data_IF_887041469631
#
_entry.id   IF_887041469631
#
_cell.length_a   1.000
_cell.length_b   1.000
_cell.length_c   1.000
_cell.angle_alpha   90.00
_cell.angle_beta   90.00
_cell.angle_gamma   90.00
#
_symmetry.space_group_name_H-M   'P 1'
#
loop_
_entity.id
_entity.type
_entity.pdbx_description
1 polymer ?
#
# COMPACT_ATOMS: atom_id res chain seq x y z
N UNK A 1 49.38 0.72 43.51
CA UNK A 1 48.44 0.10 42.26
C UNK A 1 47.93 1.83 42.09
N UNK A 2 47.87 2.26 40.73
CA UNK A 2 47.51 3.47 40.92
C UNK A 2 45.79 3.60 40.76
N UNK A 3 45.30 5.23 41.78
CA UNK A 3 44.16 5.11 41.86
C UNK A 3 44.05 5.63 40.31
N UNK A 4 44.76 5.95 39.60
CA UNK A 4 44.07 6.36 38.01
C UNK A 4 43.37 4.83 37.11
N UNK A 5 44.36 4.15 37.46
CA UNK A 5 44.24 2.71 37.14
C UNK A 5 42.59 1.91 37.28
N UNK A 6 42.37 1.94 38.50
CA UNK A 6 40.95 1.55 39.14
C UNK A 6 40.04 2.23 38.65
N UNK A 7 40.39 3.93 38.33
CA UNK A 7 39.30 4.87 37.84
C UNK A 7 39.06 4.73 36.41
N UNK A 8 40.24 4.03 35.69
CA UNK A 8 40.15 4.02 34.15
C UNK A 8 39.19 2.43 34.36
N UNK A 9 39.92 1.78 35.13
CA UNK A 9 38.98 0.03 35.03
C UNK A 9 37.77 0.37 34.89
N UNK A 10 36.94 1.30 35.64
CA UNK A 10 35.59 0.99 36.66
C UNK A 10 35.35 2.06 35.27
N UNK A 11 35.41 3.07 34.60
CA UNK A 11 34.72 3.60 33.51
C UNK A 11 35.16 2.92 32.25
N UNK A 12 36.10 2.60 31.89
CA UNK A 12 36.25 1.27 30.81
C UNK A 12 34.49 0.15 31.22
N UNK A 13 35.24 -0.61 32.35
CA UNK A 13 33.61 -1.46 32.71
C UNK A 13 32.18 -0.91 32.26
N UNK A 14 31.97 0.65 32.84
CA UNK A 14 30.77 1.06 32.72
C UNK A 14 30.80 1.13 31.25
N UNK A 15 31.20 1.69 30.07
CA UNK A 15 31.31 1.78 28.78
C UNK A 15 30.62 0.37 28.45
N UNK A 16 31.38 -0.18 28.57
CA UNK A 16 31.31 -2.17 28.40
C UNK A 16 29.95 -3.28 28.54
N UNK A 17 29.59 -2.23 29.82
CA UNK A 17 28.14 -2.80 30.05
C UNK A 17 27.30 -2.21 29.23
N UNK A 18 27.66 -0.41 29.05
CA UNK A 18 26.70 -0.08 28.44
C UNK A 18 26.25 -0.41 26.84
N UNK A 19 27.40 -0.73 26.04
CA UNK A 19 27.85 -1.57 24.98
C UNK A 19 26.66 -2.61 25.21
N UNK A 20 26.96 -3.66 26.04
CA UNK A 20 26.49 -4.54 26.19
C UNK A 20 24.56 -5.06 26.07
N UNK A 21 24.72 -3.71 27.15
CA UNK A 21 22.81 -3.37 27.07
C UNK A 21 22.29 -2.86 25.60
N UNK A 22 23.46 -2.05 25.74
CA UNK A 22 22.37 -1.61 23.92
C UNK A 22 22.64 -3.03 22.86
N UNK A 23 23.66 -3.47 23.21
CA UNK A 23 23.68 -4.77 22.03
C UNK A 23 22.59 -5.86 22.39
N UNK A 24 21.94 -6.06 23.50
CA UNK A 24 21.28 -6.86 24.09
C UNK A 24 19.97 -6.38 23.32
N UNK A 25 19.62 -5.06 23.87
CA UNK A 25 18.24 -4.59 23.46
C UNK A 25 18.16 -4.28 21.87
N UNK A 26 18.96 -4.12 21.06
CA UNK A 26 19.11 -4.17 19.76
C UNK A 26 18.79 -5.66 19.08
N UNK A 27 19.35 -6.32 19.76
CA UNK A 27 19.25 -8.19 19.17
C UNK A 27 17.66 -8.22 20.07
N UNK A 28 17.30 -8.07 20.46
CA UNK A 28 16.11 -8.95 21.44
C UNK A 28 14.86 -7.88 20.30
N UNK A 29 14.99 -6.17 19.93
CA UNK A 29 14.69 -5.91 19.14
C UNK A 29 14.16 -6.29 17.41
N UNK A 30 15.94 -6.63 17.05
CA UNK A 30 15.80 -7.70 15.58
C UNK A 30 15.13 -9.01 15.68
N UNK A 31 15.22 -9.75 17.04
CA UNK A 31 14.54 -11.01 16.95
C UNK A 31 12.91 -10.61 17.47
N UNK A 32 12.38 -9.91 18.18
CA UNK A 32 10.97 -9.44 18.64
C UNK A 32 10.60 -9.26 16.99
N UNK A 33 11.25 -8.23 16.40
CA UNK A 33 10.73 -7.33 15.32
C UNK A 33 10.48 -7.74 14.22
N UNK A 34 11.54 -9.36 14.17
CA UNK A 34 11.86 -9.94 13.15
C UNK A 34 11.01 -10.35 11.97
N UNK A 35 9.54 -9.75 12.17
CA UNK A 35 8.75 -10.36 10.87
C UNK A 35 7.99 -9.28 9.59
N UNK A 36 9.01 -8.14 9.79
CA UNK A 36 8.98 -7.39 8.77
C UNK A 36 9.35 -8.00 7.40
N UNK A 37 8.43 -7.79 6.56
CA UNK A 37 8.65 -8.55 5.10
C UNK A 37 10.13 -7.69 4.77
N UNK A 38 10.91 -8.80 4.77
CA UNK A 38 12.47 -8.59 4.42
C UNK A 38 13.04 -7.72 3.16
N UNK A 39 13.98 -7.23 3.25
CA UNK A 39 14.55 -6.26 2.11
C UNK A 39 14.89 -7.66 0.82
N UNK A 40 14.30 -8.91 0.95
CA UNK A 40 14.38 -9.51 -0.15
C UNK A 40 13.32 -9.05 -0.91
N UNK A 41 12.41 -8.80 -0.30
CA UNK A 41 11.12 -8.08 -1.14
C UNK A 41 11.45 -7.16 -2.03
N UNK A 42 12.01 -6.27 -1.70
CA UNK A 42 12.68 -4.72 -2.02
C UNK A 42 13.69 -5.73 -3.19
N UNK A 43 14.76 -6.17 -2.84
CA UNK A 43 15.83 -6.91 -3.55
C UNK A 43 15.13 -7.22 -5.58
N UNK A 44 13.78 -8.32 -5.01
CA UNK A 44 13.56 -8.88 -6.02
C UNK A 44 12.38 -8.08 -6.50
N UNK A 45 11.84 -6.92 -6.19
CA UNK A 45 10.71 -6.25 -7.18
C UNK A 45 11.83 -5.13 -7.75
N UNK A 46 12.89 -4.27 -7.45
CA UNK A 46 13.83 -3.86 -7.86
C UNK A 46 14.48 -4.91 -9.47
N UNK A 47 14.74 -5.65 -9.33
CA UNK A 47 15.42 -7.06 -10.12
C UNK A 47 14.05 -6.95 -11.38
N UNK A 48 12.69 -7.23 -11.15
CA UNK A 48 11.57 -7.24 -11.78
C UNK A 48 11.60 -5.91 -12.59
N UNK A 49 11.49 -4.56 -12.21
CA UNK A 49 11.12 -3.45 -12.90
C UNK A 49 12.33 -3.22 -13.87
N UNK A 50 13.28 -3.84 -13.64
CA UNK A 50 14.85 -4.16 -14.26
C UNK A 50 14.25 -4.69 -15.85
N UNK A 51 13.88 -5.57 -15.38
CA UNK A 51 13.36 -6.47 -16.61
C UNK A 51 12.37 -6.12 -17.39
N UNK A 52 11.03 -5.37 -16.99
CA UNK A 52 10.57 -4.87 -17.10
C UNK A 52 10.43 -3.73 -18.18
N UNK A 53 11.64 -2.91 -17.97
CA UNK A 53 12.27 -2.03 -18.44
C UNK A 53 13.24 -2.02 -19.05
N UNK A 54 13.45 -3.08 -19.47
CA UNK A 54 14.58 -3.82 -20.97
C UNK A 54 13.73 -4.44 -21.45
N UNK A 55 12.28 -5.25 -21.37
CA UNK A 55 11.29 -5.29 -22.27
C UNK A 55 10.64 -4.23 -22.73
N UNK A 56 9.89 -2.88 -22.25
CA UNK A 56 9.85 -2.04 -22.96
C UNK A 56 10.82 -1.02 -23.91
N UNK A 57 12.11 -0.58 -23.57
CA UNK A 57 12.97 -0.23 -24.64
C UNK A 57 13.26 -1.55 -26.28
N UNK A 58 12.77 -2.60 -25.84
CA UNK A 58 12.71 -3.34 -27.32
C UNK A 58 12.16 -3.49 -28.39
N UNK A 59 10.48 -2.43 -27.97
CA UNK A 59 9.45 -2.55 -28.59
C UNK A 59 9.31 -1.76 -29.89
N UNK A 60 10.25 -0.95 -29.30
CA UNK A 60 10.38 0.17 -30.24
C UNK A 60 11.14 0.43 -31.65
N UNK A 61 11.63 -0.83 -31.99
CA UNK A 61 11.95 -0.54 -33.22
C UNK A 61 10.67 -1.04 -34.63
N UNK A 62 10.62 0.16 -35.81
CA UNK A 62 9.54 -0.25 -36.53
C UNK A 62 10.52 -1.15 -37.83
N UNK A 63 9.33 -2.43 -37.63
CA UNK A 63 9.48 -3.17 -39.14
C UNK A 63 8.63 -2.90 -40.01
N UNK A 64 8.85 -1.62 -40.67
CA UNK A 64 7.67 -1.32 -41.99
C UNK A 64 8.42 -2.83 -43.00
N UNK A 65 7.18 -3.29 -43.47
CA UNK A 65 7.30 -3.58 -44.77
C UNK A 65 6.39 -5.12 -45.00
N UNK A 66 5.65 -4.99 -46.36
CA UNK A 66 5.13 -6.17 -47.31
C UNK A 66 3.49 -6.80 -46.48
N UNK A 67 2.28 -7.18 -47.64
CA UNK A 67 2.66 -7.27 -49.00
C UNK A 67 0.89 -7.31 -49.01
N UNK A 68 -0.11 -6.51 -49.14
CA UNK A 68 -0.65 -6.50 -50.92
C UNK A 68 -1.19 -7.83 -50.86
N UNK A 69 -2.74 -7.20 -51.68
CA UNK A 69 -3.26 -8.72 -52.92
C UNK A 69 -4.42 -9.41 -51.79
N UNK A 70 -5.51 -9.72 -51.95
CA UNK A 70 -6.42 -9.99 -53.10
C UNK A 70 -7.68 -9.82 -52.71
N UNK A 71 -8.58 -9.26 -52.96
CA UNK A 71 -10.02 -9.31 -54.08
C UNK A 71 -10.59 -10.46 -53.45
N UNK A 72 -12.23 -9.96 -53.00
CA UNK A 72 -13.14 -10.02 -54.06
C UNK A 72 -14.18 -11.70 -54.78
N UNK A 73 -15.27 -11.83 -54.19
CA UNK A 73 -16.76 -11.31 -54.30
C UNK A 73 -17.70 -12.46 -54.08
N UNK A 74 -18.83 -12.08 -53.70
CA UNK A 74 -20.23 -12.77 -54.03
C UNK A 74 -21.15 -13.30 -52.85
N UNK A 75 -22.39 -12.71 -53.21
CA UNK A 75 -23.92 -12.80 -52.47
C UNK A 75 -24.84 -13.95 -53.11
N UNK A 76 -26.33 -14.10 -52.75
CA UNK A 76 -27.10 -13.57 -52.46
C UNK A 76 -28.16 -14.57 -51.34
N UNK A 77 -29.66 -14.31 -51.28
CA UNK A 77 -30.43 -14.52 -50.87
C UNK A 77 -30.80 -15.53 -49.80
N UNK A 78 -32.23 -14.90 -48.63
CA UNK A 78 -33.46 -14.20 -48.91
C UNK A 78 -34.32 -15.04 -47.84
N UNK A 79 -35.65 -14.26 -47.45
CA UNK A 79 -36.77 -14.59 -47.28
C UNK A 79 -37.12 -14.98 -45.63
N UNK A 80 -37.96 -14.56 -44.92
CA UNK A 80 -38.74 -13.93 -44.01
C UNK A 80 -39.97 -15.29 -43.58
N UNK A 81 -40.95 -14.81 -42.70
CA UNK A 81 -41.35 -14.51 -41.64
C UNK A 81 -42.51 -15.17 -40.57
N UNK A 82 -42.61 -14.54 -39.54
CA UNK A 82 -43.61 -15.23 -38.73
C UNK A 82 -43.30 -15.95 -37.45
N UNK A 83 -43.87 -16.00 -35.91
CA UNK A 83 -45.50 -15.45 -35.12
C UNK A 83 -45.36 -15.23 -34.37
N UNK A 84 -46.38 -15.14 -33.80
CA UNK A 84 -47.14 -14.30 -32.38
C UNK A 84 -47.23 -15.63 -31.29
N UNK A 85 -47.40 -15.22 -30.10
CA UNK A 85 -47.39 -16.09 -29.00
C UNK A 85 -47.20 -15.36 -27.57
N UNK A 86 -47.77 -14.68 -27.10
CA UNK A 86 -48.33 -14.23 -25.78
C UNK A 86 -47.65 -15.07 -24.43
N UNK A 87 -48.28 -14.22 -23.33
CA UNK A 87 -47.81 -14.37 -22.52
C UNK A 87 -47.38 -14.73 -20.64
N UNK A 88 -46.57 -13.87 -19.60
CA UNK A 88 -47.15 -13.89 -18.63
C UNK A 88 -45.91 -15.23 -17.61
N UNK A 89 -45.24 -14.79 -17.00
CA UNK A 89 -44.60 -15.38 -15.98
C UNK A 89 -43.30 -14.56 -15.14
N UNK A 90 -43.87 -13.94 -14.07
CA UNK A 90 -43.24 -13.02 -12.87
C UNK A 90 -42.19 -13.88 -12.51
N UNK A 91 -41.03 -13.10 -12.79
CA UNK A 91 -40.03 -13.75 -12.74
C UNK A 91 -38.86 -12.31 -12.14
N UNK A 92 -38.81 -11.66 -10.52
CA UNK A 92 -38.22 -10.49 -10.70
C UNK A 92 -36.74 -10.99 -11.14
N UNK A 93 -36.12 -9.51 -12.41
CA UNK A 93 -34.85 -10.20 -12.45
C UNK A 93 -34.06 -10.12 -11.39
N UNK A 94 -33.41 -10.99 -10.53
CA UNK A 94 -32.15 -10.81 -9.58
C UNK A 94 -31.48 -9.26 -9.97
N UNK A 95 -31.40 -8.20 -9.80
CA UNK A 95 -30.78 -7.09 -10.20
C UNK A 95 -29.14 -7.58 -9.80
N UNK A 96 -28.88 -8.37 -10.45
CA UNK A 96 -27.38 -8.67 -10.47
C UNK A 96 -26.52 -7.83 -11.54
N UNK A 97 -26.81 -6.30 -10.58
CA UNK A 97 -26.05 -5.16 -11.07
C UNK A 97 -24.71 -5.42 -10.53
N UNK A 98 -23.79 -6.26 -11.56
CA UNK A 98 -22.25 -5.65 -11.19
C UNK A 98 -21.88 -4.81 -10.78
N UNK A 99 -21.36 -4.69 -9.81
CA UNK A 99 -21.29 -3.23 -9.23
C UNK A 99 -20.36 -2.04 -10.13
N UNK A 100 -21.30 -1.65 -10.74
CA UNK A 100 -20.72 -0.77 -11.65
C UNK A 100 -19.49 -0.26 -11.63
N UNK A 101 -18.90 -0.13 -12.82
CA UNK A 101 -17.42 -0.01 -13.07
C UNK A 101 -16.95 1.57 -11.90
N UNK A 102 -16.28 1.28 -11.19
CA UNK A 102 -16.46 2.15 -10.26
C UNK A 102 -14.81 2.67 -11.12
N UNK A 103 -14.85 4.16 -11.79
CA UNK A 103 -13.84 4.96 -12.64
C UNK A 103 -12.91 4.70 -12.44
N UNK A 104 -12.19 4.04 -12.62
CA UNK A 104 -10.60 4.46 -13.19
C UNK A 104 -9.14 5.24 -12.25
N UNK A 105 -10.43 5.85 -10.51
CA UNK A 105 -9.12 6.50 -10.32
C UNK A 105 -9.72 6.14 -8.64
N UNK A 106 -9.78 5.22 -8.27
CA UNK A 106 -9.87 4.28 -6.72
C UNK A 106 -8.56 4.33 -6.39
N UNK A 107 -8.08 4.65 -4.97
CA UNK A 107 -6.99 4.55 -4.18
C UNK A 107 -6.90 3.06 -4.41
N UNK A 108 -5.81 2.80 -5.09
CA UNK A 108 -4.93 1.03 -5.33
C UNK A 108 -3.92 0.84 -4.07
N UNK A 109 -2.99 2.03 -3.54
CA UNK A 109 -1.92 1.84 -3.01
C UNK A 109 -1.68 2.92 -1.82
N UNK A 110 -1.66 3.06 -0.66
CA UNK A 110 -0.91 3.26 0.54
C UNK A 110 0.57 3.43 0.23
N UNK A 111 1.08 4.57 -0.19
CA UNK A 111 2.87 5.10 -0.11
C UNK A 111 3.59 5.59 0.81
N UNK A 112 4.23 5.45 1.75
CA UNK A 112 5.07 5.83 2.49
C UNK A 112 5.45 7.40 2.13
N UNK A 113 5.91 8.27 1.96
CA UNK A 113 6.23 9.49 1.19
C UNK A 113 7.50 10.11 1.95
N UNK A 114 7.40 10.31 3.56
CA UNK A 114 8.38 10.49 4.39
C UNK A 114 8.59 9.72 5.62
N UNK A 115 9.49 9.97 6.45
CA UNK A 115 9.68 8.98 7.35
C UNK A 115 10.56 7.88 7.12
N UNK A 116 10.84 6.98 8.84
CA UNK A 116 12.24 5.83 8.69
C UNK A 116 11.49 4.90 7.37
N UNK A 117 9.89 4.45 7.33
CA UNK A 117 9.72 3.91 6.17
C UNK A 117 9.60 4.12 4.76
N UNK A 118 10.05 5.50 4.47
CA UNK A 118 9.73 5.58 2.64
C UNK A 118 9.94 4.73 1.82
N UNK A 119 9.23 5.31 0.90
CA UNK A 119 9.43 4.11 -0.29
C UNK A 119 8.67 2.75 0.01
N UNK A 120 8.57 2.71 1.20
CA UNK A 120 7.09 1.25 1.46
C UNK A 120 5.84 1.56 1.06
N UNK A 121 5.17 0.74 0.13
CA UNK A 121 4.14 0.67 -0.76
C UNK A 121 2.72 -0.04 -0.09
N UNK A 122 1.69 -0.03 0.53
CA UNK A 122 1.26 -1.39 0.71
C UNK A 122 -0.39 -1.36 -0.22
N UNK A 123 -0.90 -2.34 -0.91
CA UNK A 123 -2.39 -2.55 -1.57
C UNK A 123 -3.51 -1.81 -0.45
N UNK A 124 -4.39 -0.97 -0.86
CA UNK A 124 -6.00 -1.35 -0.15
C UNK A 124 -6.48 -1.75 -0.47
N UNK A 125 -6.42 -2.69 0.58
CA UNK A 125 -8.15 -3.89 0.21
C UNK A 125 -9.03 -3.87 1.25
N UNK A 126 -10.00 -4.70 0.38
CA UNK A 126 -11.24 -4.11 1.24
C UNK A 126 -11.61 -4.36 2.81
N UNK A 127 -10.54 -4.68 3.53
CA UNK A 127 -10.75 -5.29 4.93
C UNK A 127 -9.84 -4.20 5.76
N UNK A 128 -9.43 -2.87 5.13
CA UNK A 128 -9.03 -1.76 5.62
C UNK A 128 -7.96 -2.21 6.44
N UNK A 129 -6.87 -1.13 6.45
CA UNK A 129 -5.44 -1.11 6.60
C UNK A 129 -5.05 -0.50 8.18
N UNK A 130 -4.83 -0.91 9.05
CA UNK A 130 -4.39 -0.59 10.28
C UNK A 130 -3.14 -0.31 10.49
N UNK A 131 -2.59 1.01 10.85
CA UNK A 131 -1.60 1.84 11.04
C UNK A 131 -1.51 1.71 12.52
N UNK A 132 0.04 1.93 12.56
CA UNK A 132 0.28 2.25 14.18
C UNK A 132 1.67 1.32 14.27
N UNK A 133 2.29 1.43 15.88
CA UNK A 133 3.71 1.12 16.33
C UNK A 133 3.73 -0.74 16.65
N UNK A 134 2.13 -1.14 16.71
CA UNK A 134 1.87 -2.67 16.65
C UNK A 134 1.97 -3.01 15.97
N UNK A 135 3.13 -4.24 16.19
CA UNK A 135 3.06 -5.25 14.91
C UNK A 135 1.52 -6.19 14.48
N UNK A 136 0.74 -5.72 15.40
CA UNK A 136 -0.71 -6.46 14.65
C UNK A 136 -1.27 -5.46 13.45
N UNK A 137 -0.46 -4.30 13.37
CA UNK A 137 -1.01 -3.13 12.19
C UNK A 137 -0.70 -3.66 10.79
N UNK A 138 -0.94 -3.48 10.00
CA UNK A 138 -0.80 -3.58 8.51
C UNK A 138 0.59 -3.09 7.87
N UNK A 139 0.46 -1.76 8.38
CA UNK A 139 1.74 -0.76 8.43
C UNK A 139 2.06 -0.88 9.54
N UNK A 140 3.43 -1.28 10.22
CA UNK A 140 3.90 -0.82 11.19
C UNK A 140 4.88 0.33 11.32
N UNK A 141 4.85 1.24 12.46
CA UNK A 141 5.54 2.31 12.24
C UNK A 141 6.56 2.25 13.27
N UNK A 142 7.39 2.48 12.85
CA UNK A 142 8.56 2.71 13.79
C UNK A 142 8.82 3.66 14.54
N UNK A 143 8.13 4.80 15.29
CA UNK A 143 8.26 5.49 15.41
C UNK A 143 7.35 5.38 16.95
N UNK A 144 8.22 6.77 18.07
CA UNK A 144 8.03 6.76 19.06
C UNK A 144 6.81 7.79 19.20
N UNK A 145 6.39 8.54 18.55
CA UNK A 145 4.95 9.19 18.25
C UNK A 145 3.88 8.89 17.69
N UNK A 146 3.69 7.55 17.37
CA UNK A 146 3.07 6.54 17.04
C UNK A 146 2.77 5.65 18.38
N UNK A 147 1.14 5.56 18.06
CA UNK A 147 0.62 4.97 19.17
C UNK A 147 0.66 3.10 18.45
N UNK A 148 0.40 2.22 19.26
CA UNK A 148 -0.01 0.57 19.49
C UNK A 148 -0.63 0.43 17.71
N UNK A 149 -2.16 1.44 18.21
CA UNK A 149 -3.32 1.28 16.91
C UNK A 149 -3.24 2.95 16.84
N UNK A 150 -2.78 3.71 15.79
CA UNK A 150 -2.43 4.95 15.40
C UNK A 150 -3.79 5.24 15.23
N UNK A 151 -4.23 4.82 13.91
CA UNK A 151 -5.09 5.07 12.56
C UNK A 151 -5.65 3.57 11.93
N UNK A 152 -6.51 3.91 11.34
CA UNK A 152 -7.30 2.85 10.44
C UNK A 152 -7.99 3.75 9.29
N UNK A 153 -7.12 2.91 8.12
CA UNK A 153 -8.04 3.13 6.88
C UNK A 153 -8.88 1.96 6.46
N UNK A 154 -10.01 2.88 6.16
CA UNK A 154 -11.53 1.92 5.42
C UNK A 154 -11.98 2.10 4.31
N UNK A 155 -12.65 1.17 3.90
CA UNK A 155 -13.47 1.33 2.50
C UNK A 155 -14.71 1.80 2.98
N UNK A 156 -15.14 3.23 2.69
CA UNK A 156 -16.51 3.77 2.73
C UNK A 156 -17.73 3.82 1.74
N UNK A 157 -18.80 4.40 1.35
CA UNK A 157 -19.72 4.66 0.13
C UNK A 157 -18.68 5.15 -0.49
N UNK A 158 -18.09 6.36 -0.54
CA UNK A 158 -17.93 7.23 -1.68
C UNK A 158 -16.20 7.51 -1.76
N UNK A 159 -15.64 6.28 -1.14
CA UNK A 159 -13.78 6.49 -1.10
C UNK A 159 -13.49 5.64 0.33
N UNK A 160 -11.89 6.46 0.64
CA UNK A 160 -11.45 5.54 1.66
C UNK A 160 -11.73 6.25 2.53
N UNK A 161 -11.46 6.22 3.74
CA UNK A 161 -12.19 6.69 4.75
C UNK A 161 -10.73 6.74 5.87
N UNK A 162 -10.12 7.52 6.79
CA UNK A 162 -9.33 7.63 7.80
C UNK A 162 -10.08 7.94 8.92
N UNK A 163 -10.06 7.08 10.07
CA UNK A 163 -10.28 7.02 11.34
C UNK A 163 -8.99 7.24 12.70
N UNK A 164 -8.67 8.04 13.09
CA UNK A 164 -7.82 8.60 14.03
C UNK A 164 -8.57 6.94 15.30
N UNK A 165 -7.99 6.24 15.90
CA UNK A 165 -7.84 5.67 16.97
C UNK A 165 -7.53 5.76 18.24
N UNK A 166 -8.17 7.07 18.50
CA UNK A 166 -7.80 7.58 20.33
C UNK A 166 -6.12 7.74 20.28
N UNK A 167 -5.16 8.44 19.00
CA UNK A 167 -3.97 8.66 19.18
C UNK A 167 -3.59 9.51 20.16
N UNK A 168 -2.37 9.25 20.64
CA UNK A 168 -1.99 9.97 21.59
C UNK A 168 -1.61 11.12 20.83
N UNK A 169 -0.73 11.42 20.09
CA UNK A 169 -0.25 12.40 19.19
C UNK A 169 -1.37 13.41 18.17
N UNK A 170 -2.28 12.49 18.06
CA UNK A 170 -3.22 12.67 16.72
C UNK A 170 -2.70 12.48 15.54
N UNK A 171 -3.96 11.87 14.49
CA UNK A 171 -3.59 11.91 12.97
C UNK A 171 -3.88 13.23 12.26
N UNK A 172 -3.06 14.01 11.36
CA UNK A 172 -3.03 14.81 11.17
C UNK A 172 -3.35 14.56 9.04
N UNK A 173 -4.68 15.09 8.65
CA UNK A 173 -4.57 15.29 7.25
C UNK A 173 -4.30 16.71 6.59
N UNK A 174 -3.32 16.77 5.72
CA UNK A 174 -2.71 18.14 5.67
C UNK A 174 -2.19 18.62 7.02
N UNK A 175 -2.63 19.63 7.07
CA UNK A 175 -2.52 20.55 8.54
C UNK A 175 -3.59 20.45 9.19
N UNK A 176 -4.77 19.91 9.21
CA UNK A 176 -5.62 19.58 10.10
C UNK A 176 -5.77 18.36 10.93
N UNK A 177 -5.52 18.57 12.27
CA UNK A 177 -6.07 17.55 13.09
C UNK A 177 -7.23 16.62 12.81
N UNK A 178 -7.41 15.54 12.75
CA UNK A 178 -8.00 14.65 12.57
C UNK A 178 -9.02 14.19 13.58
N UNK A 179 -10.35 14.53 13.91
CA UNK A 179 -11.34 14.37 15.43
C UNK A 179 -12.39 13.50 15.00
N UNK A 180 -12.69 13.07 13.72
CA UNK A 180 -13.93 12.30 12.79
C UNK A 180 -13.51 11.64 11.85
N UNK A 181 -14.11 10.71 11.39
CA UNK A 181 -13.70 10.06 10.23
C UNK A 181 -14.08 10.87 9.15
N UNK A 182 -13.03 10.72 8.09
CA UNK A 182 -12.61 12.24 7.21
C UNK A 182 -12.86 11.22 5.89
N UNK A 183 -13.02 11.48 4.61
CA UNK A 183 -12.72 10.78 3.52
C UNK A 183 -11.20 11.27 3.52
N UNK A 184 -10.25 10.75 2.66
CA UNK A 184 -8.89 10.65 2.10
C UNK A 184 -9.39 10.72 0.46
N UNK A 185 -8.05 11.06 -0.18
CA UNK A 185 -8.26 11.08 -1.65
C UNK A 185 -7.42 10.58 -2.21
N UNK A 186 -7.33 10.39 -3.51
CA UNK A 186 -5.46 10.55 -4.05
C UNK A 186 -4.96 11.53 -4.12
N UNK A 187 -3.68 11.80 -3.46
CA UNK A 187 -2.71 12.53 -3.64
C UNK A 187 -2.80 13.47 -1.96
N UNK A 188 -3.70 13.22 -0.90
CA UNK A 188 -3.60 13.73 0.34
C UNK A 188 -2.78 12.63 0.86
N UNK A 189 -2.31 13.48 1.43
CA UNK A 189 -1.15 13.44 2.57
C UNK A 189 -1.89 13.25 4.22
N UNK A 190 -1.47 11.94 4.89
CA UNK A 190 -1.65 11.86 6.26
C UNK A 190 -0.23 11.57 6.76
N UNK A 191 -0.09 12.32 7.96
CA UNK A 191 0.95 12.77 8.78
C UNK A 191 0.29 11.98 10.09
N UNK A 192 1.42 11.42 10.57
CA UNK A 192 1.47 10.10 11.71
C UNK A 192 2.44 10.25 12.40
N UNK A 193 2.73 11.11 13.34
CA UNK A 193 4.22 11.42 14.12
C UNK A 193 5.25 12.18 12.93
N UNK A 194 6.42 11.19 12.68
CA UNK A 194 7.31 11.79 11.58
C UNK A 194 7.15 10.80 10.09
N UNK A 195 6.14 10.38 10.18
CA UNK A 195 5.64 9.72 9.29
C UNK A 195 4.60 10.36 8.16
N UNK A 196 4.72 10.44 6.78
CA UNK A 196 3.44 11.00 5.39
C UNK A 196 3.58 9.97 5.07
N UNK A 197 2.21 9.70 5.04
CA UNK A 197 1.58 8.87 3.98
C UNK A 197 1.06 9.55 3.06
N UNK A 198 0.51 8.74 1.70
CA UNK A 198 0.15 9.34 0.91
C UNK A 198 -0.96 8.14 0.17
N UNK A 199 -2.00 8.64 -0.46
CA UNK A 199 -2.85 7.60 -1.09
C UNK A 199 -2.74 7.87 -2.82
N UNK A 200 -2.35 6.76 -3.62
CA UNK A 200 -2.42 6.65 -4.95
C UNK A 200 -2.81 5.70 -5.76
N UNK A 201 -3.25 5.83 -6.89
CA UNK A 201 -3.88 4.95 -7.72
C UNK A 201 -3.38 5.27 -9.30
#
# INVERSE_FOLDING_TARGET
>A
MSELTLTLLRLGLLVLLWIFIFSVVGVLRADIYGTTISRRSQRKALKRQEKQQSRAARVTVPAARSAAAEAATDLPASAAPGSSGAASGMTSPIENNPPRRRGRHAPTTLTVTEGPLTGTSLPLRGNGILIGRNPECALVLDDDYASGRHCRLFPGSDGWLVEDLSSTNGTFIGRDRLTSPRPVEIGTTLRIGKTVLELRG
#
